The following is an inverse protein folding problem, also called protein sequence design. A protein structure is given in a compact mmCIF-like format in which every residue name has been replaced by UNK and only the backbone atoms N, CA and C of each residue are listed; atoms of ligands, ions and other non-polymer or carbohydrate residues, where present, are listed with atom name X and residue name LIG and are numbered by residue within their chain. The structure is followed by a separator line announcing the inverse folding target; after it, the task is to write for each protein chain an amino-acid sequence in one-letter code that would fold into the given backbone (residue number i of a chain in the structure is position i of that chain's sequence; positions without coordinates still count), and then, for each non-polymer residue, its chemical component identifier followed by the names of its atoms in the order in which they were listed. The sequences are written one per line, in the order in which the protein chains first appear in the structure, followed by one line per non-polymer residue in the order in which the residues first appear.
data_IF_961405225543
#
_entry.id   IF_961405225543
#
_cell.length_a   1.000
_cell.length_b   1.000
_cell.length_c   1.000
_cell.angle_alpha   90.00
_cell.angle_beta   90.00
_cell.angle_gamma   90.00
#
_symmetry.space_group_name_H-M   'P 1'
#
loop_
_entity.id
_entity.type
_entity.pdbx_description
1 polymer ?
#
# COMPACT_ATOMS: atom_id res chain seq x y z
N UNK A 1 -2.56 4.37 7.57
CA UNK A 1 -2.01 5.73 7.84
C UNK A 1 -3.04 6.40 8.27
N UNK A 2 -3.35 7.21 9.23
CA UNK A 2 -4.61 8.17 9.91
C UNK A 2 -4.59 9.33 9.25
N UNK A 3 -5.90 10.20 9.35
CA UNK A 3 -5.54 11.59 8.57
C UNK A 3 -4.53 12.28 9.38
N UNK A 4 -4.52 12.55 10.29
CA UNK A 4 -3.43 13.29 11.33
C UNK A 4 -2.08 13.49 10.63
N UNK A 5 -1.81 11.88 10.21
CA UNK A 5 -0.67 11.99 9.60
C UNK A 5 -0.64 12.44 8.04
N UNK A 6 -1.69 11.72 7.87
CA UNK A 6 -1.49 12.29 5.91
C UNK A 6 -1.81 13.83 6.11
N UNK A 7 -2.08 14.24 6.81
CA UNK A 7 -2.59 15.87 6.65
C UNK A 7 -1.65 16.81 6.84
N UNK A 8 -0.35 15.56 7.97
CA UNK A 8 0.59 16.61 8.13
C UNK A 8 2.08 16.15 7.02
N UNK A 9 2.00 15.30 6.28
CA UNK A 9 2.68 15.10 5.87
C UNK A 9 2.48 15.91 4.30
N UNK A 10 1.29 16.44 4.33
CA UNK A 10 1.06 17.50 3.07
C UNK A 10 1.72 19.21 3.52
N UNK A 11 0.42 19.03 4.56
CA UNK A 11 0.82 20.76 5.23
C UNK A 11 2.06 21.30 5.40
N UNK A 12 2.77 20.56 6.29
CA UNK A 12 4.02 20.34 6.97
C UNK A 12 5.08 20.70 5.91
N UNK A 13 4.87 20.36 4.53
CA UNK A 13 5.99 20.19 3.53
C UNK A 13 5.72 21.26 2.27
N UNK A 14 4.81 22.00 2.68
CA UNK A 14 4.61 23.49 2.03
C UNK A 14 3.41 22.85 1.09
N UNK A 15 2.39 21.92 0.81
CA UNK A 15 1.56 21.84 0.21
C UNK A 15 0.28 22.57 0.67
N UNK A 16 -0.64 23.12 -0.32
CA UNK A 16 -1.30 24.16 0.12
C UNK A 16 -2.70 23.69 -0.28
N UNK A 17 -2.73 22.71 -0.98
CA UNK A 17 -3.95 21.99 -0.85
C UNK A 17 -4.46 20.48 -1.53
N UNK A 18 -4.88 19.77 -0.61
CA UNK A 18 -5.19 18.32 -1.11
C UNK A 18 -6.87 18.14 -1.38
N UNK A 19 -6.74 17.69 -2.21
CA UNK A 19 -7.58 16.86 -3.20
C UNK A 19 -8.64 15.62 -2.66
N UNK A 20 -9.77 15.14 -2.12
CA UNK A 20 -9.90 14.25 -1.69
C UNK A 20 -10.93 13.66 -2.67
N UNK A 21 -10.65 12.16 -3.40
CA UNK A 21 -12.00 11.85 -3.82
C UNK A 21 -12.48 10.28 -2.96
N UNK A 22 -13.42 10.89 -3.25
CA UNK A 22 -14.29 9.90 -2.96
C UNK A 22 -15.11 9.19 -3.91
N UNK A 23 -15.55 9.61 -5.06
CA UNK A 23 -16.32 9.39 -6.49
C UNK A 23 -15.95 7.95 -6.89
N UNK A 24 -15.42 6.98 -6.58
CA UNK A 24 -15.44 5.80 -6.94
C UNK A 24 -16.23 5.35 -7.68
N UNK A 25 -16.40 4.16 -8.76
CA UNK A 25 -17.76 3.45 -8.99
C UNK A 25 -17.62 1.52 -7.93
N UNK A 26 -19.20 1.01 -8.07
CA UNK A 26 -19.48 0.09 -6.99
C UNK A 26 -20.02 0.64 -5.94
N UNK A 27 -20.12 -0.12 -4.71
CA UNK A 27 -20.83 -0.15 -3.66
C UNK A 27 -19.47 0.12 -2.41
N UNK A 28 -18.27 -0.95 -2.26
CA UNK A 28 -18.00 -0.81 -1.37
C UNK A 28 -16.96 -0.27 -1.04
N UNK A 29 -16.25 0.08 -2.53
CA UNK A 29 -15.22 0.77 -2.30
C UNK A 29 -15.48 2.44 -2.05
N UNK A 30 -16.86 2.98 -2.45
CA UNK A 30 -16.92 4.45 -2.09
C UNK A 30 -17.36 4.38 -0.53
N UNK A 31 -17.94 3.48 -0.46
CA UNK A 31 -18.66 3.92 1.00
C UNK A 31 -17.17 3.61 1.99
N UNK A 32 -16.35 2.65 1.62
CA UNK A 32 -15.06 3.04 2.85
C UNK A 32 -13.92 4.09 2.38
N UNK A 33 -14.21 5.14 0.95
CA UNK A 33 -13.62 6.09 0.80
C UNK A 33 -14.16 7.20 1.93
N UNK A 34 -15.87 7.68 1.64
CA UNK A 34 -16.08 8.51 2.45
C UNK A 34 -16.22 8.34 3.61
N UNK A 35 -16.30 6.42 4.29
CA UNK A 35 -16.09 6.56 5.78
C UNK A 35 -14.52 6.72 6.19
N UNK A 36 -13.52 6.91 5.56
CA UNK A 36 -12.48 7.30 5.67
C UNK A 36 -12.50 9.15 6.09
N UNK A 37 -13.09 9.55 4.16
CA UNK A 37 -12.54 10.83 4.32
C UNK A 37 -13.27 11.43 5.89
N UNK A 38 -14.67 11.16 5.95
CA UNK A 38 -15.41 12.20 6.45
C UNK A 38 -15.93 11.17 8.02
N UNK A 39 -15.09 10.29 8.67
CA UNK A 39 -15.15 9.58 9.56
C UNK A 39 -14.89 10.33 10.62
N UNK A 40 -14.53 10.13 12.34
CA UNK A 40 -14.70 10.69 13.31
C UNK A 40 -13.01 11.47 13.64
N UNK A 41 -12.42 10.11 12.69
CA UNK A 41 -10.76 10.70 12.96
C UNK A 41 -10.61 11.76 12.09
N UNK A 42 -10.61 11.88 11.19
CA UNK A 42 -10.39 12.45 10.12
C UNK A 42 -11.21 14.22 10.41
N UNK A 43 -12.72 13.87 10.60
CA UNK A 43 -13.30 15.07 11.17
C UNK A 43 -12.39 15.95 12.41
N UNK A 44 -11.48 15.51 13.06
CA UNK A 44 -10.47 15.57 14.55
C UNK A 44 -9.91 16.16 13.62
N UNK A 45 -8.70 15.68 12.57
CA UNK A 45 -7.56 16.16 12.24
C UNK A 45 -7.73 17.31 11.45
N UNK A 46 -8.74 17.40 10.67
CA UNK A 46 -9.52 18.96 10.03
C UNK A 46 -9.58 19.54 11.09
N UNK A 47 -10.84 19.63 12.18
CA UNK A 47 -10.44 20.78 13.07
C UNK A 47 -9.34 21.17 13.76
N UNK A 48 -8.65 20.19 14.15
CA UNK A 48 -7.26 19.95 14.27
C UNK A 48 -6.43 21.67 14.00
N UNK A 49 -6.23 21.18 12.32
CA UNK A 49 -5.42 21.78 11.76
C UNK A 49 -6.38 23.27 11.45
N UNK A 50 -7.59 23.70 10.90
CA UNK A 50 -8.43 24.33 10.90
C UNK A 50 -8.45 25.23 12.05
N UNK A 51 -8.07 24.86 13.66
CA UNK A 51 -7.85 26.00 14.48
C UNK A 51 -6.42 25.97 14.77
N UNK A 52 -5.73 26.19 13.40
CA UNK A 52 -4.17 26.19 14.05
C UNK A 52 -3.06 25.83 14.27
N UNK A 53 -3.83 24.42 15.24
CA UNK A 53 -3.20 23.68 16.04
C UNK A 53 -1.87 22.68 15.30
N UNK A 54 -1.01 22.49 15.53
CA UNK A 54 -0.26 21.42 14.71
C UNK A 54 -0.32 20.39 14.27
N UNK A 55 -0.14 19.71 13.25
CA UNK A 55 -0.39 18.71 12.78
C UNK A 55 0.39 17.52 13.42
N UNK A 56 0.42 16.29 13.67
CA UNK A 56 1.62 15.67 14.42
C UNK A 56 1.69 14.62 13.01
N UNK A 57 3.24 14.48 12.63
CA UNK A 57 3.75 13.53 11.64
C UNK A 57 4.24 12.23 12.45
N UNK A 58 3.70 11.38 12.22
CA UNK A 58 3.88 10.26 12.73
C UNK A 58 5.29 9.72 11.72
N UNK A 59 6.25 9.67 11.76
CA UNK A 59 7.44 8.95 11.11
C UNK A 59 6.78 7.42 11.00
N UNK A 60 7.10 7.28 9.61
CA UNK A 60 6.28 5.78 9.10
C UNK A 60 7.84 5.61 9.30
N UNK A 61 7.64 4.33 9.74
CA UNK A 61 9.10 3.45 9.98
C UNK A 61 9.71 3.32 8.88
N UNK A 62 11.47 3.21 9.00
CA UNK A 62 12.00 3.26 7.73
C UNK A 62 11.53 1.73 7.04
N UNK A 63 11.04 0.73 8.20
CA UNK A 63 10.60 -0.49 8.09
C UNK A 63 9.31 -0.58 7.97
N UNK A 64 8.56 -0.21 7.21
CA UNK A 64 7.10 -0.47 6.73
C UNK A 64 6.61 -2.00 5.61
N UNK A 65 6.16 -2.86 6.81
CA UNK A 65 5.90 -3.95 6.06
C UNK A 65 5.31 -3.85 5.00
N UNK A 66 4.13 -3.06 4.60
CA UNK A 66 3.75 -2.82 3.50
C UNK A 66 4.12 -1.69 2.59
N UNK A 67 5.08 -1.03 2.16
CA UNK A 67 5.72 -0.38 1.65
C UNK A 67 6.89 -1.45 0.91
N UNK A 68 7.24 -2.19 2.00
CA UNK A 68 8.47 -3.65 1.71
C UNK A 68 7.49 -4.65 0.60
N UNK A 69 6.40 -5.09 1.07
CA UNK A 69 5.52 -5.71 0.23
C UNK A 69 5.04 -5.56 -1.38
N UNK A 70 4.70 -3.95 -1.19
CA UNK A 70 4.33 -3.19 -2.08
C UNK A 70 5.26 -3.32 -3.88
N UNK A 71 6.71 -2.70 -3.09
CA UNK A 71 7.63 -3.35 -3.41
C UNK A 71 8.30 -4.18 -4.32
N UNK A 72 8.36 -5.70 -3.57
CA UNK A 72 8.33 -6.89 -4.22
C UNK A 72 7.25 -7.12 -5.04
N UNK A 73 5.77 -6.59 -4.65
CA UNK A 73 4.76 -7.21 -5.79
C UNK A 73 4.75 -6.75 -7.04
N UNK A 74 5.49 -5.06 -7.38
CA UNK A 74 6.10 -4.94 -8.32
C UNK A 74 7.18 -5.28 -8.97
N UNK A 75 8.32 -6.00 -8.29
CA UNK A 75 9.05 -6.91 -8.87
C UNK A 75 8.84 -8.38 -9.25
N UNK A 76 7.83 -8.70 -8.22
CA UNK A 76 7.05 -10.13 -9.06
C UNK A 76 6.41 -10.01 -10.67
N UNK A 77 5.45 -8.97 -10.44
CA UNK A 77 5.11 -8.22 -12.05
C UNK A 77 5.83 -8.48 -12.97
N UNK A 78 7.00 -7.88 -12.87
CA UNK A 78 7.84 -7.24 -13.54
C UNK A 78 9.06 -8.69 -14.00
N UNK A 79 9.21 -9.85 -12.85
CA UNK A 79 9.37 -11.24 -13.18
C UNK A 79 9.03 -11.87 -14.18
N UNK A 80 7.61 -11.74 -14.36
CA UNK A 80 6.34 -12.46 -14.40
C UNK A 80 6.66 -12.05 -15.96
N UNK A 81 6.52 -11.05 -16.43
CA UNK A 81 6.43 -10.04 -18.01
C UNK A 81 7.68 -10.82 -17.96
N UNK A 82 8.91 -10.50 -17.84
CA UNK A 82 10.25 -11.57 -18.22
C UNK A 82 9.82 -12.59 -18.68
N UNK A 83 9.85 -13.65 -17.87
CA UNK A 83 9.51 -14.99 -17.80
C UNK A 83 8.81 -15.18 -19.24
N UNK A 84 7.65 -14.52 -19.26
CA UNK A 84 6.69 -15.09 -20.20
C UNK A 84 7.30 -14.47 -21.61
N UNK A 85 8.22 -13.44 -21.35
CA UNK A 85 8.46 -12.63 -22.67
C UNK A 85 9.94 -13.77 -23.29
N UNK A 86 10.41 -14.51 -22.43
CA UNK A 86 11.69 -16.08 -22.41
C UNK A 86 11.17 -16.80 -23.26
N UNK A 87 9.63 -17.04 -23.19
CA UNK A 87 8.73 -18.03 -23.67
C UNK A 87 8.79 -19.30 -22.34
N UNK A 88 9.22 -18.67 -20.76
CA UNK A 88 8.74 -19.52 -20.34
C UNK A 88 7.00 -19.45 -19.47
N UNK A 89 6.72 -20.69 -18.97
CA UNK A 89 5.44 -20.48 -18.21
C UNK A 89 5.12 -19.68 -16.65
N UNK A 90 4.75 -18.72 -16.76
CA UNK A 90 4.88 -18.41 -15.14
C UNK A 90 3.59 -18.99 -14.31
N UNK A 91 2.80 -19.56 -15.08
CA UNK A 91 1.35 -20.00 -14.39
C UNK A 91 1.57 -20.88 -13.15
N UNK A 92 2.75 -21.28 -12.45
CA UNK A 92 2.87 -21.87 -11.01
C UNK A 92 2.83 -20.61 -10.09
N UNK A 93 3.75 -19.27 -10.69
CA UNK A 93 3.82 -17.98 -9.74
C UNK A 93 2.43 -17.77 -9.69
N UNK A 94 1.34 -17.39 -10.65
CA UNK A 94 0.27 -17.24 -10.71
C UNK A 94 -0.58 -17.70 -10.08
N UNK A 95 -0.50 -19.19 -9.91
CA UNK A 95 -0.87 -20.00 -8.76
C UNK A 95 -0.42 -19.69 -7.24
N UNK A 96 0.61 -19.45 -7.46
CA UNK A 96 1.59 -18.80 -6.04
C UNK A 96 0.44 -17.86 -5.40
N UNK A 97 0.35 -16.53 -6.12
CA UNK A 97 0.07 -15.33 -6.45
C UNK A 97 -1.50 -15.24 -5.86
N UNK A 98 -1.78 -15.81 -6.30
CA UNK A 98 -3.91 -16.07 -5.89
C UNK A 98 -3.59 -16.38 -3.89
N UNK A 99 -3.13 -16.67 -3.21
CA UNK A 99 -2.77 -16.61 -2.01
C UNK A 99 -2.61 -15.23 -1.16
N UNK A 100 -2.46 -14.60 -2.31
CA UNK A 100 -1.73 -12.98 -1.39
C UNK A 100 -3.04 -12.17 -1.13
N UNK A 101 -4.04 -11.73 -2.00
CA UNK A 101 -5.29 -11.53 -2.01
C UNK A 101 -6.07 -12.04 -0.42
N UNK A 102 -6.43 -13.16 -0.18
CA UNK A 102 -6.98 -13.47 0.85
C UNK A 102 -5.82 -13.22 2.37
N UNK A 103 -4.38 -13.13 2.19
CA UNK A 103 -3.28 -12.56 3.38
C UNK A 103 -3.52 -11.13 3.31
N UNK A 104 -3.47 -10.51 2.55
CA UNK A 104 -3.78 -8.63 2.28
C UNK A 104 -4.89 -8.39 3.15
N UNK A 105 -6.10 -9.19 2.80
CA UNK A 105 -7.62 -8.88 3.37
C UNK A 105 -7.40 -8.78 5.16
N UNK A 106 -6.47 -10.17 5.44
CA UNK A 106 -6.88 -10.38 6.68
C UNK A 106 -5.65 -9.61 7.63
N UNK A 107 -4.78 -8.90 6.77
CA UNK A 107 -3.61 -8.28 7.71
C UNK A 107 -2.73 -9.09 7.91
N UNK A 108 -2.64 -9.93 7.49
CA UNK A 108 -1.62 -10.96 7.81
C UNK A 108 -0.18 -11.14 6.60
N UNK A 109 0.87 -9.77 7.44
CA UNK A 109 1.23 -9.28 5.94
C UNK A 109 2.83 -9.56 6.37
N UNK A 110 3.10 -10.37 7.40
CA UNK A 110 4.60 -11.55 7.35
C UNK A 110 4.53 -12.63 6.56
N UNK A 111 3.19 -13.07 6.64
CA UNK A 111 2.37 -14.33 5.61
C UNK A 111 2.82 -14.10 4.43
N UNK A 112 1.83 -12.52 3.98
CA UNK A 112 2.00 -12.25 2.94
C UNK A 112 3.39 -11.78 2.27
N UNK A 113 4.28 -11.38 3.53
CA UNK A 113 5.58 -10.86 2.68
C UNK A 113 6.20 -12.34 2.25
N UNK A 114 6.06 -13.09 2.94
CA UNK A 114 6.96 -14.79 2.64
C UNK A 114 6.06 -15.05 1.60
N UNK A 115 4.98 -14.98 1.60
CA UNK A 115 4.66 -15.76 0.06
C UNK A 115 5.28 -14.60 -1.41
N UNK A 116 5.43 -13.41 -1.39
CA UNK A 116 5.72 -12.38 -2.14
C UNK A 116 7.52 -13.00 -2.00
N UNK A 117 8.38 -13.64 -1.21
CA UNK A 117 9.44 -13.58 -1.25
C UNK A 117 9.95 -15.37 -2.38
N UNK A 118 8.78 -16.31 -1.66
CA UNK A 118 8.86 -17.35 -2.44
C UNK A 118 8.35 -16.88 -4.54
N UNK A 119 7.41 -16.18 -4.62
CA UNK A 119 7.51 -16.07 -5.77
C UNK A 119 8.91 -15.87 -6.75
N UNK A 120 9.40 -14.31 -5.77
CA UNK A 120 10.43 -13.72 -6.16
C UNK A 120 11.97 -14.53 -6.51
N UNK A 121 12.06 -15.56 -5.38
CA UNK A 121 12.70 -16.76 -5.73
C UNK A 121 12.45 -17.99 -6.89
N UNK A 122 11.18 -17.77 -7.20
CA UNK A 122 10.74 -18.64 -8.14
C UNK A 122 11.24 -18.40 -9.62
N UNK A 123 11.07 -17.02 -9.51
CA UNK A 123 11.22 -15.76 -10.67
C UNK A 123 12.70 -15.40 -11.32
N UNK A 124 13.80 -16.51 -10.21
CA UNK A 124 14.82 -15.94 -9.90
C UNK A 124 15.52 -14.38 -9.94
N UNK A 125 14.43 -13.46 -8.93
CA UNK A 125 14.49 -12.12 -8.95
C UNK A 125 14.81 -12.14 -7.22
N UNK A 126 15.55 -13.11 -6.66
CA UNK A 126 16.64 -12.78 -5.52
C UNK A 126 17.28 -11.80 -5.30
N UNK A 127 16.94 -10.64 -4.07
CA UNK A 127 18.19 -9.70 -4.03
C UNK A 127 19.79 -10.31 -4.63
N UNK A 128 20.65 -9.36 -5.41
CA UNK A 128 21.72 -9.57 -5.32
C UNK A 128 22.25 -8.84 -4.32
N UNK A 129 22.16 -9.68 -3.13
CA UNK A 129 23.03 -9.00 -1.92
C UNK A 129 24.11 -7.76 -2.47
N UNK A 130 24.00 -6.34 -1.87
CA UNK A 130 24.98 -6.06 -2.26
C UNK A 130 26.54 -6.47 -2.07
#
# INVERSE_FOLDING_TARGET
MDWETYLAWHYNHGCVLVGVNTGATGEELPKRLEASAFGEEAIAAYRKFLTGRPLVDKMVSVDNPQLRIQAKMKRVRAGIERWHRSGKDPSAVGKLMEGAQPLANDGKLDELEKLVDQALEMLGETEKAP
#
